data_IF_340752001767
#
_entry.id   IF_340752001767
#
_cell.length_a   1.000
_cell.length_b   1.000
_cell.length_c   1.000
_cell.angle_alpha   90.00
_cell.angle_beta   90.00
_cell.angle_gamma   90.00
#
_symmetry.space_group_name_H-M   'P 1'
#
loop_
_entity.id
_entity.type
_entity.pdbx_description
1 polymer ?
#
# COMPACT_ATOMS: atom_id res chain seq x y z
N UNK A 1 -22.99 37.47 36.96
CA UNK A 1 -22.47 38.11 35.37
C UNK A 1 -22.05 36.71 35.55
N UNK A 2 -22.47 35.89 34.25
CA UNK A 2 -21.62 34.03 34.14
C UNK A 2 -20.86 34.11 32.94
N UNK A 3 -19.96 33.97 32.85
CA UNK A 3 -19.33 34.16 31.86
C UNK A 3 -19.62 32.44 31.14
N UNK A 4 -20.47 32.61 29.73
CA UNK A 4 -20.64 31.65 29.26
C UNK A 4 -19.23 30.86 28.07
N UNK A 5 -19.59 29.46 28.37
CA UNK A 5 -18.66 28.64 28.00
C UNK A 5 -17.46 29.50 27.00
N UNK A 6 -16.12 29.22 27.00
CA UNK A 6 -15.17 29.23 26.06
C UNK A 6 -14.95 28.04 25.65
N UNK A 7 -15.00 27.17 24.30
CA UNK A 7 -14.51 26.50 23.34
C UNK A 7 -13.40 26.10 23.80
N UNK A 8 -13.49 25.30 24.20
CA UNK A 8 -11.99 24.41 24.33
C UNK A 8 -11.66 24.41 23.30
N UNK A 9 -10.11 25.02 22.63
CA UNK A 9 -9.44 24.16 21.32
C UNK A 9 -8.57 23.33 21.83
N UNK A 10 -7.99 22.80 21.30
CA UNK A 10 -7.51 21.77 21.37
C UNK A 10 -6.14 21.48 20.24
N UNK A 11 -4.88 21.45 20.29
CA UNK A 11 -3.67 20.97 19.76
C UNK A 11 -3.79 19.68 20.20
N UNK A 12 -3.41 18.68 18.88
CA UNK A 12 -3.28 17.31 18.40
C UNK A 12 -2.05 17.19 17.69
N UNK A 13 -0.93 16.53 18.11
CA UNK A 13 0.67 16.08 17.39
C UNK A 13 -0.22 14.33 17.23
N UNK A 14 -0.14 13.73 16.06
CA UNK A 14 0.11 12.85 15.70
C UNK A 14 1.56 12.44 15.24
N UNK A 15 2.17 11.17 15.52
CA UNK A 15 3.35 10.47 15.77
C UNK A 15 2.66 9.03 14.88
N UNK A 16 3.64 8.82 14.01
CA UNK A 16 2.98 7.66 13.27
C UNK A 16 4.70 7.26 11.96
N UNK A 17 4.43 5.67 12.31
CA UNK A 17 5.31 4.98 10.93
C UNK A 17 5.17 5.63 9.79
N UNK A 18 6.11 6.14 9.06
CA UNK A 18 6.73 6.71 7.86
C UNK A 18 6.64 5.09 6.59
N UNK A 19 6.50 5.59 5.94
CA UNK A 19 6.95 4.50 4.69
C UNK A 19 7.97 3.75 4.55
N UNK A 20 7.16 1.99 4.50
CA UNK A 20 8.48 0.88 4.66
C UNK A 20 8.81 0.39 3.14
N UNK A 21 9.94 0.35 3.13
CA UNK A 21 11.12 -0.89 2.18
C UNK A 21 11.88 -1.62 2.39
N UNK A 22 11.58 -2.88 3.23
CA UNK A 22 12.43 -3.50 3.98
C UNK A 22 13.32 -4.56 2.88
N UNK A 23 14.90 -5.53 3.12
CA UNK A 23 14.78 -6.21 2.78
C UNK A 23 13.80 -7.28 2.25
N UNK A 24 13.01 -7.69 3.20
CA UNK A 24 12.00 -8.95 3.51
C UNK A 24 10.45 -7.93 3.72
N UNK A 25 9.22 -7.92 3.17
CA UNK A 25 8.07 -6.78 3.28
C UNK A 25 6.54 -8.08 3.63
N UNK A 26 6.55 -7.99 4.64
CA UNK A 26 5.58 -8.95 5.06
C UNK A 26 4.21 -8.49 5.73
N UNK A 27 3.12 -8.86 6.02
CA UNK A 27 1.73 -8.05 6.26
C UNK A 27 1.91 -6.64 6.78
N UNK A 28 2.94 -6.60 7.60
CA UNK A 28 3.29 -5.63 8.62
C UNK A 28 3.53 -4.58 7.54
N UNK A 29 4.50 -4.54 7.12
CA UNK A 29 5.17 -3.52 5.95
C UNK A 29 3.98 -3.55 5.13
N UNK A 30 2.64 -3.92 4.58
CA UNK A 30 1.79 -3.77 3.47
C UNK A 30 0.84 -2.89 4.52
N UNK A 31 0.59 -3.42 5.93
CA UNK A 31 -0.12 -2.56 6.50
C UNK A 31 0.23 -1.05 6.79
N UNK A 32 1.59 -0.85 7.20
CA UNK A 32 2.25 0.64 6.85
C UNK A 32 1.84 1.38 5.85
N UNK A 33 2.18 0.81 5.10
CA UNK A 33 2.22 1.24 3.75
C UNK A 33 0.89 1.23 3.15
N UNK A 34 -0.22 0.88 3.38
CA UNK A 34 -1.33 1.18 3.32
C UNK A 34 -1.93 2.40 3.65
N UNK A 35 -1.45 2.34 5.43
CA UNK A 35 -1.76 3.40 6.25
C UNK A 35 -0.96 4.41 5.66
N UNK A 36 -0.18 4.54 4.97
CA UNK A 36 0.60 6.26 4.36
C UNK A 36 -0.13 6.47 3.01
N UNK A 37 -0.44 5.23 2.26
CA UNK A 37 -1.27 5.38 1.11
C UNK A 37 -2.76 6.47 1.44
N UNK A 38 -3.65 6.08 2.63
CA UNK A 38 -4.63 6.81 2.97
C UNK A 38 -4.25 8.04 3.59
N UNK A 39 -2.88 8.42 3.97
CA UNK A 39 -3.02 9.33 4.86
C UNK A 39 -2.27 10.18 3.52
N UNK A 40 -1.46 10.20 2.87
CA UNK A 40 -1.17 10.56 1.71
C UNK A 40 -2.24 11.24 0.45
N UNK A 41 -3.77 10.42 0.71
CA UNK A 41 -4.45 10.83 -0.35
C UNK A 41 -5.27 11.53 0.34
N UNK A 42 -5.90 11.98 1.70
CA UNK A 42 -5.85 12.70 2.16
C UNK A 42 -4.88 14.23 2.52
N UNK A 43 -4.06 13.94 2.61
CA UNK A 43 -2.55 15.28 2.24
C UNK A 43 -3.10 15.84 0.81
N UNK A 44 -2.91 14.95 -0.20
CA UNK A 44 -3.28 15.51 -1.42
C UNK A 44 -4.72 16.63 -1.80
N UNK A 45 -5.55 15.74 -0.82
CA UNK A 45 -6.95 16.61 -1.26
C UNK A 45 -6.98 17.84 -0.17
N UNK A 46 -6.80 18.31 1.19
CA UNK A 46 -6.57 19.04 1.98
C UNK A 46 -5.59 20.06 1.34
N UNK A 47 -4.49 19.83 0.74
CA UNK A 47 -3.77 20.70 0.29
C UNK A 47 -3.84 21.82 -0.97
N UNK A 48 -4.47 20.47 -1.71
CA UNK A 48 -5.26 20.73 -3.38
C UNK A 48 -6.26 22.10 -2.80
N UNK A 49 -7.35 21.89 -1.99
CA UNK A 49 -8.44 22.54 -2.02
C UNK A 49 -8.15 24.15 -0.98
N UNK A 50 -7.01 24.17 -0.29
CA UNK A 50 -6.50 24.77 0.64
C UNK A 50 -5.95 25.88 -0.69
N UNK A 51 -4.97 25.40 -1.66
CA UNK A 51 -4.50 26.19 -2.82
C UNK A 51 -5.40 26.86 -3.67
N UNK A 52 -6.42 25.82 -3.99
CA UNK A 52 -7.28 26.38 -4.72
C UNK A 52 -8.36 28.03 -4.38
N UNK A 53 -8.02 27.61 -2.70
CA UNK A 53 -8.85 28.78 -2.38
C UNK A 53 -8.01 30.03 -2.09
N UNK A 54 -6.81 29.50 -1.90
CA UNK A 54 -5.80 30.55 -1.84
C UNK A 54 -5.72 31.46 -3.23
N UNK A 55 -5.67 30.84 -4.40
CA UNK A 55 -5.77 31.46 -6.04
C UNK A 55 -6.93 31.97 -6.08
N UNK A 56 -8.04 31.67 -5.43
CA UNK A 56 -9.28 32.54 -5.92
C UNK A 56 -9.29 33.81 -5.27
N UNK A 57 -8.71 33.96 -4.19
CA UNK A 57 -8.62 34.80 -2.79
C UNK A 57 -7.86 36.05 -3.65
N UNK A 58 -6.67 35.53 -4.72
CA UNK A 58 -5.74 36.29 -5.19
C UNK A 58 -6.55 36.68 -6.74
N UNK A 59 -7.13 36.39 -6.72
CA UNK A 59 -7.84 36.23 -8.27
C UNK A 59 -7.36 35.73 -9.28
N UNK A 60 -6.50 34.46 -9.27
CA UNK A 60 -5.92 33.59 -9.89
C UNK A 60 -6.56 32.70 -10.28
N UNK A 61 -6.96 32.51 -12.10
CA UNK A 61 -7.64 31.57 -12.60
C UNK A 61 -6.49 29.97 -13.13
N UNK A 62 -6.54 29.26 -12.12
CA UNK A 62 -5.57 28.22 -12.60
C UNK A 62 -6.45 26.67 -12.54
N UNK A 63 -6.04 26.01 -13.18
CA UNK A 63 -6.58 24.52 -13.15
C UNK A 63 -5.33 23.71 -13.28
N UNK A 64 -5.81 22.94 -12.26
CA UNK A 64 -4.01 21.76 -11.67
C UNK A 64 -4.83 20.59 -11.40
N UNK A 65 -4.55 19.89 -12.11
CA UNK A 65 -5.18 18.28 -11.86
C UNK A 65 -4.48 17.58 -10.62
N UNK A 66 -5.54 17.07 -9.49
CA UNK A 66 -4.93 16.27 -8.17
C UNK A 66 -3.93 15.13 -8.67
N UNK A 67 -2.71 14.60 -8.16
CA UNK A 67 -2.43 13.67 -7.98
C UNK A 67 -3.44 12.58 -7.16
N UNK A 68 -3.90 11.47 -7.95
CA UNK A 68 -5.05 10.58 -7.24
C UNK A 68 -4.23 9.09 -6.73
N UNK A 69 -3.59 8.75 -5.71
CA UNK A 69 -3.57 7.56 -5.20
C UNK A 69 -4.27 6.36 -5.43
N UNK A 70 -5.59 7.14 -5.37
CA UNK A 70 -6.98 6.53 -4.77
C UNK A 70 -6.99 4.54 -5.49
N UNK A 71 -6.64 4.97 -6.79
CA UNK A 71 -6.68 3.46 -7.42
C UNK A 71 -5.62 2.82 -6.55
N UNK A 72 -4.27 3.25 -6.20
CA UNK A 72 -3.96 2.28 -5.02
C UNK A 72 -4.72 1.75 -3.99
N UNK A 73 -5.32 2.48 -3.44
CA UNK A 73 -6.03 2.08 -2.34
C UNK A 73 -6.96 1.36 -2.12
N UNK A 74 -7.43 1.10 -3.43
CA UNK A 74 -8.76 0.09 -3.97
C UNK A 74 -8.51 -0.85 -4.31
N UNK A 75 -7.10 -0.92 -4.77
CA UNK A 75 -6.73 -2.45 -5.23
C UNK A 75 -5.97 -3.00 -3.71
N UNK A 76 -6.27 -2.31 -2.74
CA UNK A 76 -6.02 -2.99 -1.28
C UNK A 76 -7.65 -3.49 -0.53
N UNK A 77 -8.31 -2.39 -0.84
CA UNK A 77 -9.62 -2.02 0.11
C UNK A 77 -10.93 -1.96 -1.29
N UNK A 78 -11.24 -2.14 -2.09
CA UNK A 78 -12.00 -2.20 -3.00
C UNK A 78 -12.97 -3.16 -2.75
N UNK A 79 -14.44 -3.19 -2.76
CA UNK A 79 -15.43 -3.79 -1.86
C UNK A 79 -16.60 -4.42 -3.74
N UNK A 80 -15.74 -3.49 -4.40
CA UNK A 80 -16.68 -3.99 -5.81
C UNK A 80 -15.34 -5.38 -6.52
N UNK A 81 -16.31 -5.31 -7.80
CA UNK A 81 -14.89 -6.27 -9.03
C UNK A 81 -14.02 -5.36 -9.06
N UNK A 82 -12.42 -5.35 -9.76
CA UNK A 82 -11.85 -6.51 -8.73
C UNK A 82 -11.77 -6.29 -7.01
N UNK A 83 -12.00 -7.50 -6.68
CA UNK A 83 -11.91 -7.43 -4.71
C UNK A 83 -10.65 -7.41 -4.47
N UNK A 84 -10.42 -6.39 -3.53
CA UNK A 84 -9.31 -5.77 -3.12
C UNK A 84 -8.30 -6.92 -2.44
N UNK A 85 -7.32 -7.02 -2.32
CA UNK A 85 -6.42 -7.58 -1.94
C UNK A 85 -6.81 -8.11 -0.10
N UNK A 86 -7.08 -6.81 0.65
CA UNK A 86 -7.01 -7.13 2.24
C UNK A 86 -8.47 -8.05 2.19
N UNK A 87 -9.23 -8.54 1.17
CA UNK A 87 -10.64 -9.20 0.88
C UNK A 87 -10.15 -10.69 0.81
N UNK A 88 -9.66 -10.77 -0.24
CA UNK A 88 -8.88 -11.84 -0.69
C UNK A 88 -8.19 -12.58 0.08
N UNK A 89 -7.11 -11.75 1.10
CA UNK A 89 -6.55 -12.58 2.12
C UNK A 89 -7.37 -12.91 2.47
N UNK A 90 -8.37 -11.94 3.83
CA UNK A 90 -9.39 -12.58 4.80
C UNK A 90 -10.04 -13.61 4.13
N UNK A 91 -10.57 -13.97 2.74
CA UNK A 91 -11.11 -15.46 2.60
C UNK A 91 -10.51 -16.42 2.37
N UNK A 92 -8.64 -16.28 2.19
CA UNK A 92 -7.81 -17.84 2.23
C UNK A 92 -7.63 -18.21 3.56
N UNK A 93 -7.70 -16.92 4.72
CA UNK A 93 -7.95 -17.27 6.40
C UNK A 93 -9.16 -18.28 6.50
N UNK A 94 -9.80 -18.32 5.95
CA UNK A 94 -10.93 -19.55 6.77
C UNK A 94 -11.04 -20.46 5.86
N UNK A 95 -10.03 -20.38 5.50
CA UNK A 95 -9.63 -21.74 4.33
C UNK A 95 -9.09 -22.35 5.59
N UNK A 96 -9.43 -23.90 6.23
CA UNK A 96 -9.15 -24.76 7.04
C UNK A 96 -8.04 -25.81 6.32
N UNK A 97 -6.80 -26.38 6.68
CA UNK A 97 -5.51 -27.51 5.60
C UNK A 97 -5.44 -28.60 6.88
N UNK A 98 -5.73 -29.58 6.43
CA UNK A 98 -5.30 -30.65 7.03
C UNK A 98 -4.17 -30.99 7.17
N UNK A 99 -3.05 -30.93 6.23
CA UNK A 99 -1.42 -30.77 5.86
C UNK A 99 -0.48 -30.07 6.46
N UNK A 100 -0.96 -29.38 7.66
CA UNK A 100 0.17 -29.11 8.28
C UNK A 100 1.02 -27.78 7.40
N UNK A 101 2.19 -28.02 7.72
CA UNK A 101 2.99 -26.66 7.10
C UNK A 101 2.81 -26.68 5.78
N UNK A 102 2.78 -27.99 4.78
CA UNK A 102 2.92 -28.20 3.44
C UNK A 102 1.02 -27.50 3.34
N UNK A 103 0.43 -27.39 3.99
CA UNK A 103 -0.70 -27.17 3.61
C UNK A 103 -1.46 -24.91 3.73
N UNK A 104 -0.19 -24.77 4.92
CA UNK A 104 0.10 -23.09 4.72
C UNK A 104 1.22 -22.83 3.58
N UNK A 105 2.03 -23.41 2.94
CA UNK A 105 2.64 -23.20 2.21
C UNK A 105 1.70 -22.93 0.80
N UNK A 106 0.84 -24.00 0.56
CA UNK A 106 0.06 -24.35 -0.38
C UNK A 106 -1.04 -22.92 -0.91
N UNK A 107 -1.57 -22.61 0.74
CA UNK A 107 -2.58 -21.12 0.97
C UNK A 107 -1.57 -19.98 0.61
N UNK A 108 -0.36 -19.81 0.87
CA UNK A 108 0.38 -18.98 0.27
C UNK A 108 0.11 -18.73 -0.97
N UNK A 109 0.88 -19.91 -1.64
CA UNK A 109 0.99 -19.70 -3.30
C UNK A 109 -0.35 -19.96 -4.10
N UNK A 110 -1.63 -19.84 -3.40
CA UNK A 110 -2.49 -19.74 -3.91
C UNK A 110 -3.20 -18.53 -3.76
N UNK A 111 -2.96 -17.95 -2.87
CA UNK A 111 -3.13 -16.50 -2.64
C UNK A 111 -2.75 -15.18 -3.45
N UNK A 112 -1.43 -15.92 -3.35
CA UNK A 112 -0.28 -14.87 -4.67
C UNK A 112 -0.61 -15.32 -6.73
N UNK A 113 -1.01 -16.44 -6.44
CA UNK A 113 -1.82 -16.94 -7.61
C UNK A 113 -2.89 -16.22 -7.72
N UNK A 114 -4.13 -16.00 -6.92
CA UNK A 114 -5.63 -15.28 -7.20
C UNK A 114 -4.99 -13.75 -7.27
N UNK A 115 -3.70 -13.34 -6.50
CA UNK A 115 -3.50 -11.95 -6.66
C UNK A 115 -2.99 -11.99 -8.14
N UNK A 116 -2.22 -12.30 -8.79
CA UNK A 116 -1.85 -13.03 -9.95
C UNK A 116 -2.70 -12.50 -11.26
N UNK A 117 -3.94 -13.29 -10.46
CA UNK A 117 -5.07 -13.91 -12.08
C UNK A 117 -5.76 -12.29 -11.74
N UNK A 118 -6.10 -11.83 -10.93
CA UNK A 118 -7.08 -11.00 -10.50
C UNK A 118 -6.79 -9.38 -10.97
N UNK A 119 -4.81 -8.98 -10.80
CA UNK A 119 -5.00 -7.64 -10.73
C UNK A 119 -3.46 -7.97 -11.86
N UNK A 120 -3.68 -9.15 -13.08
CA UNK A 120 -3.01 -8.80 -13.77
C UNK A 120 -2.44 -7.53 -14.42
N UNK A 121 -4.10 -6.94 -14.63
CA UNK A 121 -3.94 -5.16 -15.89
C UNK A 121 -4.08 -4.21 -15.30
N UNK A 122 -3.59 -4.20 -13.47
CA UNK A 122 -3.71 -3.18 -12.63
C UNK A 122 -2.35 -2.10 -12.35
N UNK A 123 -2.54 -0.75 -12.96
CA UNK A 123 -1.60 0.03 -13.25
C UNK A 123 -0.60 -0.22 -11.68
N UNK A 124 -0.96 -0.65 -10.71
CA UNK A 124 -0.69 -0.71 -9.15
C UNK A 124 0.12 -1.64 -8.75
N UNK A 125 -0.19 -2.36 -9.73
CA UNK A 125 0.31 -3.78 -9.80
C UNK A 125 0.81 -4.75 -10.45
N UNK A 126 2.08 -5.31 -10.57
CA UNK A 126 3.01 -6.06 -10.67
C UNK A 126 3.19 -7.26 -10.55
N UNK A 127 2.91 -8.23 -11.51
CA UNK A 127 3.38 -9.78 -10.96
C UNK A 127 4.87 -9.81 -11.58
N UNK A 128 5.71 -10.49 -10.29
CA UNK A 128 6.56 -10.76 -10.65
C UNK A 128 6.93 -12.51 -11.13
N UNK A 129 7.96 -12.52 -11.92
CA UNK A 129 8.53 -13.57 -12.82
C UNK A 129 9.97 -13.53 -12.36
N UNK A 130 10.02 -14.82 -12.77
CA UNK A 130 11.32 -15.24 -12.08
C UNK A 130 12.86 -14.44 -13.34
N UNK A 131 13.01 -14.30 -14.37
CA UNK A 131 13.95 -12.82 -14.45
C UNK A 131 13.55 -11.39 -13.92
N UNK A 132 12.76 -11.24 -13.29
CA UNK A 132 12.34 -9.74 -12.57
C UNK A 132 12.51 -10.12 -11.23
N UNK A 133 12.59 -11.60 -10.26
CA UNK A 133 13.14 -11.57 -9.29
C UNK A 133 14.26 -11.70 -8.93
N UNK A 134 15.30 -12.24 -9.87
CA UNK A 134 16.23 -11.94 -10.27
C UNK A 134 17.07 -9.90 -10.23
N UNK A 135 16.23 -9.19 -10.29
CA UNK A 135 16.51 -7.80 -10.86
C UNK A 135 16.37 -7.39 -9.36
N UNK A 136 14.93 -7.80 -8.67
CA UNK A 136 14.55 -7.31 -7.23
C UNK A 136 15.79 -8.03 -6.32
N UNK A 137 16.32 -8.94 -6.20
CA UNK A 137 17.25 -9.42 -5.43
C UNK A 137 18.84 -8.76 -5.58
N UNK A 138 18.73 -8.28 -6.73
CA UNK A 138 20.32 -7.52 -7.09
C UNK A 138 19.71 -6.07 -6.40
N UNK A 139 18.80 -5.17 -6.59
CA UNK A 139 18.41 -4.10 -6.22
C UNK A 139 18.40 -4.22 -4.83
N UNK A 140 18.23 -4.96 -4.12
CA UNK A 140 17.62 -5.22 -2.35
C UNK A 140 19.21 -5.43 -1.89
N UNK A 141 19.89 -6.37 -2.72
CA UNK A 141 21.35 -6.84 -2.28
C UNK A 141 22.53 -5.13 -2.21
N UNK A 142 21.98 -4.29 -3.15
CA UNK A 142 22.51 -3.35 -4.04
C UNK A 142 22.59 -2.30 -2.69
N UNK A 143 20.72 -1.90 -2.38
CA UNK A 143 20.52 -1.12 -1.53
C UNK A 143 20.47 -1.24 0.67
N UNK A 144 20.90 -2.84 0.57
CA UNK A 144 20.64 -3.86 1.65
C UNK A 144 22.00 -4.34 2.14
N UNK A 145 23.03 -4.85 0.99
CA UNK A 145 24.09 -5.09 1.31
C UNK A 145 23.85 -6.71 2.09
N UNK A 146 24.68 -6.93 3.53
CA UNK A 146 24.80 -8.02 3.97
C UNK A 146 22.73 -8.78 5.03
N UNK A 147 22.04 -7.42 4.81
CA UNK A 147 21.27 -7.53 5.54
C UNK A 147 19.98 -8.10 4.34
N UNK A 148 19.97 -8.18 2.76
CA UNK A 148 19.45 -8.59 1.70
C UNK A 148 19.44 -9.73 1.88
N UNK A 149 17.52 -10.13 1.31
CA UNK A 149 16.74 -11.39 1.67
C UNK A 149 17.93 -12.45 0.82
N UNK A 150 18.17 -13.86 1.30
CA UNK A 150 18.79 -14.87 0.60
C UNK A 150 17.76 -15.97 -0.05
N UNK A 151 16.91 -16.05 0.25
CA UNK A 151 15.81 -17.12 0.04
C UNK A 151 14.39 -16.61 -0.85
N UNK A 152 14.11 -15.35 -1.56
CA UNK A 152 12.75 -14.94 -1.78
C UNK A 152 12.46 -15.49 -3.17
N UNK A 153 11.91 -16.45 -3.37
CA UNK A 153 10.84 -16.78 -3.95
C UNK A 153 10.37 -16.15 -5.18
N UNK A 154 9.86 -16.37 -6.38
CA UNK A 154 8.98 -15.64 -7.09
C UNK A 154 7.66 -15.85 -6.88
N UNK A 155 7.09 -17.35 -6.62
CA UNK A 155 6.21 -17.62 -6.21
C UNK A 155 5.09 -17.22 -5.24
N UNK A 156 6.02 -16.69 -4.44
CA UNK A 156 5.23 -16.00 -3.07
C UNK A 156 5.28 -14.93 -3.06
N UNK A 157 5.92 -14.33 -4.26
CA UNK A 157 5.91 -12.69 -4.63
C UNK A 157 5.05 -11.43 -5.32
N UNK A 158 4.67 -10.47 -4.69
CA UNK A 158 4.28 -9.37 -5.49
C UNK A 158 4.36 -8.16 -5.84
N UNK A 159 4.20 -6.97 -6.41
CA UNK A 159 4.67 -5.86 -6.25
C UNK A 159 3.48 -5.14 -6.42
N UNK A 160 3.59 -3.94 -5.32
CA UNK A 160 2.50 -2.66 -5.81
C UNK A 160 3.62 -1.55 -5.63
N UNK A 161 2.92 -0.83 -6.79
CA UNK A 161 3.57 0.46 -6.82
C UNK A 161 2.80 1.72 -5.78
N UNK A 162 3.48 1.29 -4.83
CA UNK A 162 2.97 2.98 -3.66
C UNK A 162 3.56 4.52 -4.14
N UNK A 163 2.43 5.41 -3.62
CA UNK A 163 3.24 6.75 -3.70
C UNK A 163 4.63 7.20 -3.86
N UNK A 164 4.94 6.53 -2.69
CA UNK A 164 6.71 6.95 -2.44
C UNK A 164 7.35 5.94 -3.33
N UNK A 165 7.42 4.25 -3.27
CA UNK A 165 8.11 3.29 -4.45
C UNK A 165 7.41 2.49 -4.80
N UNK A 166 8.25 1.28 -5.49
CA UNK A 166 7.67 0.24 -6.03
C UNK A 166 8.37 -0.89 -4.55
N UNK A 167 7.40 -1.29 -3.95
CA UNK A 167 7.08 -2.69 -3.24
C UNK A 167 7.35 -3.68 -3.08
N UNK A 168 8.08 -4.58 -2.91
CA UNK A 168 7.98 -6.33 -2.88
C UNK A 168 7.25 -7.03 -2.05
N UNK A 169 6.69 -7.42 -1.42
CA UNK A 169 5.82 -8.05 -0.50
C UNK A 169 5.90 -9.72 -0.78
N UNK A 170 5.97 -10.21 0.34
CA UNK A 170 6.29 -11.87 0.51
C UNK A 170 6.34 -12.51 1.54
#
# INVERSE_FOLDING_TARGET
>A
MKWRGARRATIGLLDIFGFEDMPSNGLEQLLINLTNERIQYIFNAVMFERELEAYQKEGITTTFERPSNLPCIDLFMSTAKPTGLIRLLADQCKTVTTDGEKGEEKKEKAFVSALNKEFRDHSYFTRVDAPMMGRILRAKRDKWRERAPKNLGYEHCFQVHHYADTVTYS
#
